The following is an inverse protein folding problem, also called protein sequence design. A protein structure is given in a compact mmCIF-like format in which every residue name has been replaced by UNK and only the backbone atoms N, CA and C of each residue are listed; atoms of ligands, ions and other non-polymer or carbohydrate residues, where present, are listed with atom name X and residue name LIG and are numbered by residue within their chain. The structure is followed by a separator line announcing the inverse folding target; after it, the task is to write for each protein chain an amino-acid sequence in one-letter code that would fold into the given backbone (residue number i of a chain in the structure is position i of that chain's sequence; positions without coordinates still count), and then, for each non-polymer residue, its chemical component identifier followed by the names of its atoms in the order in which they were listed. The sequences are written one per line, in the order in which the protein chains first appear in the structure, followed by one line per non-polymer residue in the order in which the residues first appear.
data_IF_474690955934
#
_entry.id   IF_474690955934
#
_cell.length_a   1.000
_cell.length_b   1.000
_cell.length_c   1.000
_cell.angle_alpha   90.00
_cell.angle_beta   90.00
_cell.angle_gamma   90.00
#
_symmetry.space_group_name_H-M   'P 1'
#
loop_
_entity.id
_entity.type
_entity.pdbx_description
1 polymer ?
#
# COMPACT_ATOMS: atom_id res chain seq x y z
N UNK A 1 3.45 -5.79 24.00
CA UNK A 1 3.41 -6.09 22.46
C UNK A 1 3.46 -5.38 21.47
N UNK A 2 4.36 -5.29 21.25
CA UNK A 2 4.98 -4.39 20.45
C UNK A 2 4.57 -3.36 19.01
N UNK A 3 4.58 -2.02 18.78
CA UNK A 3 3.83 -2.04 18.12
C UNK A 3 5.19 -1.92 16.78
N UNK A 4 4.66 -2.96 16.43
CA UNK A 4 5.36 -3.98 14.78
C UNK A 4 4.58 -3.85 13.35
N UNK A 5 3.19 -3.19 13.73
CA UNK A 5 2.12 -3.84 12.43
C UNK A 5 0.99 -2.05 12.50
N UNK A 6 0.24 -1.93 11.67
CA UNK A 6 -0.31 -0.51 11.02
C UNK A 6 -1.04 -0.39 11.68
N UNK A 7 -1.60 1.04 12.46
CA UNK A 7 -2.77 2.03 13.28
C UNK A 7 -3.76 1.24 12.14
N UNK A 8 -4.55 0.62 12.42
CA UNK A 8 -5.87 0.59 12.08
C UNK A 8 -6.82 1.70 12.98
N UNK A 9 -7.62 2.11 12.13
CA UNK A 9 -8.58 3.23 12.85
C UNK A 9 -10.15 2.90 12.99
N UNK A 10 -10.56 3.17 13.46
CA UNK A 10 -12.02 3.28 14.15
C UNK A 10 -13.25 2.44 12.59
N UNK A 11 -12.75 3.10 11.53
CA UNK A 11 -13.78 2.29 10.28
C UNK A 11 -13.00 1.11 10.29
N UNK A 12 -12.40 0.63 10.33
CA UNK A 12 -12.19 -0.79 10.20
C UNK A 12 -12.71 -1.83 11.05
N UNK A 13 -12.42 -0.81 12.46
CA UNK A 13 -13.06 -1.54 13.91
C UNK A 13 -14.05 -2.03 13.79
N UNK A 14 -15.15 -0.54 13.39
CA UNK A 14 -16.98 -1.02 13.08
C UNK A 14 -17.36 -1.86 11.70
N UNK A 15 -16.20 -2.55 10.96
CA UNK A 15 -16.79 -2.91 9.41
C UNK A 15 -16.21 -4.29 9.51
N UNK A 16 -15.04 -4.53 10.23
CA UNK A 16 -14.72 -5.67 10.02
C UNK A 16 -15.37 -6.72 11.08
N UNK A 17 -15.06 -7.91 10.42
CA UNK A 17 -15.97 -9.15 10.99
C UNK A 17 -15.01 -10.14 10.80
N UNK A 18 -15.45 -11.31 11.68
CA UNK A 18 -14.13 -12.50 12.39
C UNK A 18 -14.37 -13.25 11.91
N UNK A 19 -13.31 -13.58 10.92
CA UNK A 19 -13.72 -15.12 10.05
C UNK A 19 -12.55 -16.47 10.87
N UNK A 20 -13.13 -17.62 11.00
CA UNK A 20 -12.68 -18.55 11.65
C UNK A 20 -12.16 -19.57 11.21
N UNK A 21 -12.14 -20.41 10.31
CA UNK A 21 -11.84 -21.16 8.95
C UNK A 21 -9.96 -20.67 8.72
N UNK A 22 -10.28 -19.25 8.83
CA UNK A 22 -8.50 -18.43 8.96
C UNK A 22 -8.83 -17.78 9.75
N UNK A 23 -8.34 -18.07 11.14
CA UNK A 23 -8.82 -17.20 12.38
C UNK A 23 -8.45 -15.80 11.80
N UNK A 24 -9.34 -14.81 11.46
CA UNK A 24 -8.54 -13.34 10.92
C UNK A 24 -9.87 -12.47 11.54
N UNK A 25 -9.70 -11.20 11.33
CA UNK A 25 -10.91 -10.01 11.65
C UNK A 25 -10.16 -8.95 10.05
N UNK A 26 -11.51 -9.07 9.26
CA UNK A 26 -10.93 -8.32 8.04
C UNK A 26 -12.42 -7.58 7.49
N UNK A 27 -12.12 -7.07 6.45
CA UNK A 27 -13.22 -5.88 5.69
C UNK A 27 -12.69 -5.68 4.43
N UNK A 28 -13.39 -5.61 3.58
CA UNK A 28 -13.24 -4.74 2.34
C UNK A 28 -12.93 -3.19 2.47
N UNK A 29 -11.65 -3.11 1.44
CA UNK A 29 -11.18 -1.60 2.24
C UNK A 29 -12.55 -0.49 1.81
N UNK A 30 -12.78 0.39 2.27
CA UNK A 30 -13.37 1.62 2.06
C UNK A 30 -12.50 3.16 2.54
N UNK A 31 -12.79 3.89 1.65
CA UNK A 31 -12.34 4.91 1.61
C UNK A 31 -12.41 5.81 3.07
N UNK A 32 -11.21 6.18 3.96
CA UNK A 32 -11.38 6.92 5.22
C UNK A 32 -10.74 5.21 5.90
N UNK A 33 -10.17 4.15 5.83
CA UNK A 33 -9.38 3.75 6.06
C UNK A 33 -8.11 3.61 5.89
N UNK A 34 -7.73 4.31 5.14
CA UNK A 34 -6.59 4.61 4.80
C UNK A 34 -5.29 5.49 5.96
N UNK A 35 -4.22 4.89 6.37
CA UNK A 35 -3.86 6.04 7.25
C UNK A 35 -3.12 7.39 6.60
N UNK A 36 -2.63 7.35 5.22
CA UNK A 36 -2.14 8.22 4.52
C UNK A 36 -2.25 8.58 3.21
N UNK A 37 -1.77 8.97 2.10
CA UNK A 37 -1.59 9.20 0.48
C UNK A 37 0.27 8.45 0.23
N UNK A 38 -0.15 8.18 -0.85
CA UNK A 38 1.47 8.31 -2.24
C UNK A 38 0.94 9.11 -2.98
N UNK A 39 2.12 9.55 -3.61
CA UNK A 39 2.20 10.65 -5.24
C UNK A 39 3.28 9.65 -5.71
N UNK A 40 2.96 8.81 -6.44
CA UNK A 40 3.71 7.79 -7.50
C UNK A 40 4.34 9.17 -8.49
N UNK A 41 5.86 9.07 -8.94
CA UNK A 41 6.51 9.89 -10.09
C UNK A 41 7.39 8.87 -10.81
N UNK A 42 7.15 9.38 -12.12
CA UNK A 42 8.42 8.57 -13.10
C UNK A 42 8.31 10.27 -13.79
N UNK A 43 9.90 10.35 -14.66
CA UNK A 43 9.84 10.69 -15.94
C UNK A 43 9.62 10.11 -17.17
N UNK A 44 9.31 10.98 -18.09
CA UNK A 44 9.07 10.30 -19.49
C UNK A 44 10.07 9.38 -20.46
N UNK A 45 10.47 8.87 -20.92
CA UNK A 45 11.55 8.27 -21.73
C UNK A 45 11.79 9.46 -22.99
N UNK A 46 11.70 10.37 -22.86
CA UNK A 46 12.00 10.95 -23.86
C UNK A 46 13.35 10.23 -25.07
N UNK A 47 12.95 10.17 -26.35
CA UNK A 47 13.79 9.65 -27.73
C UNK A 47 15.23 9.22 -27.98
N UNK A 48 16.09 9.12 -26.01
CA UNK A 48 17.35 8.58 -26.21
C UNK A 48 17.13 8.02 -25.08
N UNK A 49 18.14 6.77 -25.31
CA UNK A 49 18.01 5.50 -24.73
C UNK A 49 18.81 5.47 -23.23
N UNK A 50 19.45 6.87 -23.17
CA UNK A 50 20.02 6.98 -21.97
C UNK A 50 19.48 7.49 -20.72
N UNK A 51 17.82 8.33 -20.94
CA UNK A 51 17.10 8.72 -19.97
C UNK A 51 16.30 7.27 -19.70
N UNK A 52 17.28 6.43 -18.89
CA UNK A 52 16.35 5.15 -18.20
C UNK A 52 15.15 5.92 -17.53
N UNK A 53 14.08 4.95 -17.18
CA UNK A 53 13.08 4.97 -16.51
C UNK A 53 13.69 5.69 -15.14
N UNK A 54 13.40 6.55 -14.67
CA UNK A 54 13.70 6.59 -13.11
C UNK A 54 12.49 7.50 -12.65
N UNK A 55 12.04 6.59 -11.24
CA UNK A 55 10.55 6.26 -10.59
C UNK A 55 10.69 6.71 -9.06
N UNK A 56 10.00 7.27 -7.94
CA UNK A 56 9.64 7.30 -6.56
C UNK A 56 8.66 7.75 -6.17
N UNK A 57 8.64 7.36 -5.40
CA UNK A 57 7.51 7.74 -4.22
C UNK A 57 7.35 8.26 -3.20
N UNK A 58 6.39 9.50 -2.87
CA UNK A 58 6.26 9.97 -1.99
C UNK A 58 5.23 9.90 -0.79
N UNK A 59 5.18 9.99 0.10
CA UNK A 59 4.22 9.92 1.30
C UNK A 59 3.71 11.36 1.73
N UNK A 60 2.49 11.26 2.26
CA UNK A 60 1.79 12.18 2.94
C UNK A 60 0.66 11.66 4.08
N UNK A 61 0.38 12.87 4.72
CA UNK A 61 -0.69 12.15 5.99
C UNK A 61 -1.81 12.58 5.58
N UNK A 62 -2.19 13.54 4.34
CA UNK A 62 -3.60 14.13 3.52
C UNK A 62 -3.61 14.53 2.21
N UNK A 63 -4.43 13.67 1.52
CA UNK A 63 -4.82 13.97 -0.07
C UNK A 63 -4.44 15.11 -0.15
N UNK A 64 -4.72 16.94 0.47
CA UNK A 64 -4.49 17.68 0.30
C UNK A 64 -2.64 18.21 0.05
N UNK A 65 -2.46 17.45 1.12
CA UNK A 65 -1.04 17.58 1.00
C UNK A 65 -0.58 17.36 -0.06
N UNK A 66 -0.97 16.15 -0.81
CA UNK A 66 -0.63 14.76 -1.71
C UNK A 66 -0.19 16.03 -3.33
N UNK A 67 -1.68 16.87 -3.03
CA UNK A 67 -1.91 17.19 -4.14
C UNK A 67 -1.77 18.47 -4.32
N UNK A 68 -1.66 19.44 -3.00
CA UNK A 68 -0.45 20.53 -2.90
C UNK A 68 1.14 20.47 -3.18
N UNK A 69 1.54 19.36 -2.98
CA UNK A 69 3.01 18.66 -3.60
C UNK A 69 2.99 19.06 -4.77
N UNK A 70 1.97 18.08 -5.89
CA UNK A 70 1.98 18.12 -7.25
C UNK A 70 1.72 19.09 -7.78
N UNK A 71 1.01 20.21 -7.24
CA UNK A 71 0.49 21.50 -7.77
C UNK A 71 2.08 22.74 -7.40
N UNK A 72 2.27 22.63 -6.93
CA UNK A 72 3.83 23.35 -6.63
C UNK A 72 5.01 22.98 -6.89
N UNK A 73 4.97 22.49 -8.22
CA UNK A 73 5.89 22.78 -9.18
C UNK A 73 7.46 22.17 -8.76
N UNK A 74 7.41 21.10 -7.62
CA UNK A 74 8.72 20.62 -7.34
C UNK A 74 9.77 20.02 -8.05
N UNK A 75 10.67 20.73 -8.13
CA UNK A 75 11.60 20.25 -8.87
C UNK A 75 12.18 18.69 -8.44
N UNK A 76 12.30 18.01 -9.93
CA UNK A 76 12.74 16.16 -9.19
C UNK A 76 14.58 16.17 -9.59
N UNK A 77 14.88 15.40 -8.77
CA UNK A 77 16.34 14.78 -9.08
C UNK A 77 16.66 13.56 -8.84
N UNK A 78 17.73 13.69 -10.17
CA UNK A 78 18.45 12.49 -9.81
C UNK A 78 20.05 12.08 -9.56
N UNK A 79 20.65 11.00 -9.49
CA UNK A 79 22.06 10.69 -9.44
C UNK A 79 22.65 10.54 -10.23
N UNK A 80 23.56 11.26 -11.05
CA UNK A 80 23.89 10.92 -12.76
C UNK A 80 25.61 11.02 -12.73
N UNK A 81 25.83 10.53 -12.50
CA UNK A 81 27.42 9.78 -12.31
C UNK A 81 28.41 10.72 -11.31
N UNK A 82 27.43 10.56 -10.12
CA UNK A 82 27.88 11.38 -8.66
C UNK A 82 27.36 12.90 -8.64
N UNK A 83 26.71 13.32 -9.75
CA UNK A 83 25.92 14.65 -9.85
C UNK A 83 24.49 14.92 -9.66
N UNK A 84 24.20 15.81 -9.12
CA UNK A 84 22.95 15.65 -8.68
C UNK A 84 22.49 16.94 -9.94
N UNK A 85 21.43 16.15 -10.90
CA UNK A 85 20.95 16.59 -12.06
C UNK A 85 19.53 16.57 -11.78
N UNK A 86 18.72 17.64 -11.98
CA UNK A 86 17.05 18.13 -12.17
C UNK A 86 16.83 16.86 -13.59
N UNK A 87 15.47 16.31 -13.15
CA UNK A 87 14.66 15.61 -14.31
C UNK A 87 13.49 15.77 -14.16
N UNK A 88 13.15 16.27 -14.83
CA UNK A 88 11.56 16.61 -15.39
C UNK A 88 10.33 15.40 -15.36
N UNK A 89 9.24 15.19 -14.59
CA UNK A 89 8.48 14.31 -13.82
C UNK A 89 7.31 14.26 -14.06
N UNK A 90 6.04 13.49 -14.58
CA UNK A 90 5.14 13.52 -14.50
C UNK A 90 4.42 12.29 -13.18
N UNK A 91 3.44 13.37 -12.07
CA UNK A 91 2.75 12.83 -11.17
C UNK A 91 1.66 12.18 -11.57
N UNK A 92 1.52 11.11 -10.68
CA UNK A 92 0.12 10.23 -10.71
C UNK A 92 -0.49 10.81 -9.85
N UNK A 93 -2.12 10.19 -9.93
CA UNK A 93 -3.01 11.18 -8.77
C UNK A 93 -2.60 10.53 -7.73
N UNK A 94 -2.70 10.99 -6.41
CA UNK A 94 -2.76 10.31 -5.20
C UNK A 94 -3.61 9.15 -4.61
N UNK A 95 -2.96 8.34 -4.31
CA UNK A 95 -3.37 7.10 -4.14
C UNK A 95 -3.04 6.39 -2.16
N UNK A 96 -4.48 6.11 -2.20
CA UNK A 96 -5.03 5.99 -0.39
C UNK A 96 -3.58 4.72 -0.10
N UNK A 97 -3.37 4.59 0.60
CA UNK A 97 -2.30 3.74 1.61
C UNK A 97 -2.54 3.76 2.93
N UNK A 98 -2.13 2.23 3.51
CA UNK A 98 -1.74 2.38 4.79
C UNK A 98 -0.16 2.53 4.78
N UNK A 99 0.21 3.34 5.84
CA UNK A 99 1.76 3.71 5.27
C UNK A 99 2.39 3.85 6.96
N UNK A 100 3.02 3.67 7.25
CA UNK A 100 4.04 4.00 8.48
C UNK A 100 5.36 4.18 8.51
N UNK A 101 6.30 4.97 8.95
CA UNK A 101 7.52 5.36 9.02
C UNK A 101 8.43 3.71 10.05
N UNK A 102 9.24 3.35 8.97
CA UNK A 102 9.84 2.18 9.17
C UNK A 102 10.61 2.04 8.51
N UNK A 103 12.81 1.98 9.00
CA UNK A 103 13.25 1.72 8.10
C UNK A 103 14.35 0.59 8.05
N UNK A 104 13.77 -0.51 9.28
CA UNK A 104 14.63 -1.63 9.45
C UNK A 104 13.44 -2.58 8.58
N UNK A 105 14.33 -3.13 7.65
CA UNK A 105 14.10 -3.98 6.68
C UNK A 105 13.13 -5.10 7.20
N UNK A 106 13.75 -5.44 8.45
CA UNK A 106 13.30 -6.88 9.30
C UNK A 106 12.10 -7.05 9.90
N UNK A 107 11.18 -5.26 9.71
CA UNK A 107 10.09 -5.11 10.37
C UNK A 107 8.93 -4.87 9.51
N UNK A 108 9.15 -4.86 8.11
CA UNK A 108 8.52 -4.11 7.02
C UNK A 108 7.34 -5.40 6.79
N UNK A 109 6.53 -5.01 6.33
CA UNK A 109 5.23 -6.29 6.20
C UNK A 109 4.36 -6.10 4.59
N UNK A 110 4.68 -4.85 4.16
CA UNK A 110 3.95 -4.37 3.30
C UNK A 110 5.02 -4.13 1.89
N UNK A 111 4.81 -3.47 0.89
CA UNK A 111 6.29 -3.50 -0.30
C UNK A 111 7.08 -2.59 0.46
N UNK A 112 8.13 -2.96 -0.20
CA UNK A 112 9.74 -3.07 0.40
C UNK A 112 10.19 -2.78 -0.93
N UNK A 113 10.89 -1.59 -0.82
CA UNK A 113 11.92 -0.94 -2.07
C UNK A 113 11.57 -1.30 -3.15
N UNK A 114 10.46 -0.48 -3.42
CA UNK A 114 9.88 -0.30 -5.07
C UNK A 114 10.79 0.16 -5.94
N UNK A 115 12.04 0.81 -5.38
CA UNK A 115 12.31 1.87 -6.32
C UNK A 115 13.58 2.26 -5.39
N UNK A 116 14.91 1.59 -6.22
CA UNK A 116 15.72 1.65 -5.40
C UNK A 116 17.21 2.12 -6.85
N UNK A 117 18.80 2.55 -5.93
CA UNK A 117 19.76 2.67 -7.01
C UNK A 117 19.79 3.64 -8.10
N UNK A 118 20.27 3.67 -9.15
CA UNK A 118 20.55 4.66 -9.63
C UNK A 118 19.48 4.92 -10.39
N UNK A 119 18.24 4.37 -10.82
CA UNK A 119 16.88 4.61 -10.76
C UNK A 119 16.01 5.44 -10.32
N UNK A 120 16.19 4.81 -8.90
CA UNK A 120 15.41 6.00 -7.93
C UNK A 120 15.67 8.13 -7.92
N UNK A 121 14.41 8.31 -7.85
CA UNK A 121 14.15 9.61 -7.82
C UNK A 121 15.00 10.07 -6.46
N UNK A 122 15.53 11.54 -6.21
CA UNK A 122 16.64 11.71 -4.87
C UNK A 122 15.80 11.32 -4.04
N UNK A 123 14.51 11.87 -4.19
CA UNK A 123 12.87 12.41 -3.31
C UNK A 123 12.37 10.97 -3.27
N UNK A 124 12.72 9.91 -3.18
CA UNK A 124 12.22 8.97 -3.35
C UNK A 124 11.86 8.22 -1.74
N UNK A 125 10.82 7.82 -1.33
CA UNK A 125 10.74 7.40 0.33
C UNK A 125 10.19 6.22 0.60
N UNK A 126 10.12 4.98 -0.79
CA UNK A 126 9.88 4.02 -0.72
C UNK A 126 10.68 3.19 0.83
N UNK A 127 12.14 3.33 1.04
CA UNK A 127 12.74 2.76 1.64
C UNK A 127 12.67 3.11 3.33
N UNK A 128 12.24 4.28 3.69
CA UNK A 128 11.60 5.13 4.54
C UNK A 128 10.25 4.64 5.34
N UNK A 129 9.29 3.91 4.42
CA UNK A 129 7.94 3.47 4.80
C UNK A 129 7.64 2.09 4.69
N UNK A 130 6.85 1.19 5.42
CA UNK A 130 6.18 -0.05 5.09
C UNK A 130 4.75 0.65 4.71
N UNK A 131 4.20 0.17 3.46
CA UNK A 131 3.00 0.29 3.23
C UNK A 131 2.37 -0.35 1.98
N UNK A 132 1.04 -0.40 2.09
CA UNK A 132 0.22 -0.85 1.24
C UNK A 132 -0.52 0.09 0.65
N UNK A 133 -0.66 0.15 -1.26
CA UNK A 133 -1.78 1.03 -1.76
C UNK A 133 -3.03 0.22 -1.63
N UNK A 134 -4.07 0.75 -1.27
CA UNK A 134 -5.49 0.53 -1.09
C UNK A 134 -6.32 0.89 -1.88
N UNK A 135 -5.65 1.24 -3.17
CA UNK A 135 -6.69 1.72 -4.29
C UNK A 135 -5.93 1.72 -5.26
N UNK A 136 -4.72 0.55 -5.85
CA UNK A 136 -4.32 1.21 -7.46
C UNK A 136 -5.61 0.79 -8.48
N UNK A 137 -5.54 1.84 -9.39
CA UNK A 137 -6.24 2.37 -11.01
C UNK A 137 -7.08 1.41 -11.38
N UNK A 138 -7.94 1.27 -10.54
CA UNK A 138 -9.80 0.88 -10.75
C UNK A 138 -10.43 1.14 -9.72
N UNK A 139 -11.63 1.37 -10.70
CA UNK A 139 -13.00 2.56 -9.95
C UNK A 139 -13.20 2.24 -8.76
N UNK A 140 -13.28 0.96 -8.35
CA UNK A 140 -13.61 0.32 -7.23
C UNK A 140 -12.29 -0.64 -6.96
N UNK A 141 -11.83 -0.61 -5.49
CA UNK A 141 -10.77 -0.73 -4.21
C UNK A 141 -11.53 -2.65 -4.44
N UNK A 142 -10.65 -3.32 -4.76
CA UNK A 142 -10.64 -4.71 -4.46
C UNK A 142 -9.69 -4.86 -3.35
N UNK A 143 -8.90 -4.22 -2.49
CA UNK A 143 -8.03 -4.58 -1.59
C UNK A 143 -9.11 -5.05 -0.02
N UNK A 144 -8.36 -5.75 0.77
CA UNK A 144 -9.41 -6.23 1.31
C UNK A 144 -7.75 -6.35 2.97
N UNK A 145 -8.34 -5.48 4.00
CA UNK A 145 -7.18 -5.18 4.98
C UNK A 145 -7.75 -6.16 5.97
N UNK A 146 -6.62 -6.79 6.60
CA UNK A 146 -6.78 -8.08 7.59
C UNK A 146 -6.12 -7.97 8.82
N UNK A 147 -6.73 -8.09 9.65
CA UNK A 147 -5.72 -8.26 11.03
C UNK A 147 -5.55 -9.85 11.46
N UNK A 148 -4.51 -10.37 11.78
CA UNK A 148 -4.28 -11.61 12.19
C UNK A 148 -4.49 -11.93 13.42
N UNK A 149 -4.62 -13.30 13.79
CA UNK A 149 -4.69 -13.07 15.28
C UNK A 149 -4.08 -13.19 16.16
N UNK A 150 -2.81 -12.46 15.90
CA UNK A 150 -1.65 -12.22 16.97
C UNK A 150 -1.11 -10.58 16.55
N UNK A 151 -1.94 -9.89 15.76
CA UNK A 151 -2.51 -8.75 15.69
C UNK A 151 -1.50 -7.89 14.84
N UNK A 152 -0.90 -8.72 13.86
CA UNK A 152 -0.44 -8.74 12.46
C UNK A 152 -1.20 -7.70 11.26
N UNK A 153 -0.72 -6.93 10.16
CA UNK A 153 -1.98 -6.19 9.46
C UNK A 153 -1.20 -6.61 7.87
N UNK A 154 -2.18 -6.87 7.58
CA UNK A 154 -1.77 -7.03 6.29
C UNK A 154 -2.54 -6.85 5.01
N UNK A 155 -2.27 -6.59 3.73
CA UNK A 155 -3.42 -6.54 2.61
C UNK A 155 -3.80 -7.54 1.82
N UNK A 156 -5.02 -7.63 1.02
CA UNK A 156 -4.87 -9.22 0.08
C UNK A 156 -5.58 -8.41 -0.77
N UNK A 157 -5.40 -8.66 -1.95
CA UNK A 157 -6.06 -8.44 -3.48
C UNK A 157 -6.43 -9.27 -4.10
N UNK A 158 -7.58 -9.16 -4.37
CA UNK A 158 -8.27 -10.84 -5.26
C UNK A 158 -7.39 -11.22 -6.74
N UNK A 159 -7.34 -9.86 -7.71
CA UNK A 159 -6.64 -9.44 -8.44
C UNK A 159 -5.12 -9.85 -9.25
N UNK A 160 -4.52 -10.00 -7.51
CA UNK A 160 -2.91 -10.08 -7.53
C UNK A 160 -2.25 -11.00 -6.50
N UNK A 161 -3.08 -12.25 -6.68
CA UNK A 161 -3.21 -13.70 -5.80
C UNK A 161 -1.97 -14.19 -6.09
N UNK A 162 -1.63 -14.22 -6.73
CA UNK A 162 0.48 -15.07 -7.19
C UNK A 162 1.20 -13.68 -6.63
N UNK A 163 0.94 -12.23 -6.50
CA UNK A 163 1.67 -11.62 -5.54
C UNK A 163 1.68 -11.57 -4.06
N UNK A 164 0.48 -11.78 -3.64
CA UNK A 164 0.26 -11.84 -2.45
C UNK A 164 0.81 -13.17 -1.69
N UNK A 165 0.35 -14.19 -2.46
CA UNK A 165 0.72 -15.49 -2.05
C UNK A 165 -0.16 -16.06 -1.03
N UNK A 166 -1.05 -15.39 -0.85
CA UNK A 166 -2.18 -15.33 0.24
C UNK A 166 -3.32 -15.86 -0.47
N UNK A 167 -4.57 -16.82 -0.02
CA UNK A 167 -5.88 -16.91 -0.54
C UNK A 167 -6.57 -16.68 0.81
N UNK A 168 -6.99 -16.06 0.95
CA UNK A 168 -7.81 -15.38 2.01
C UNK A 168 -9.12 -15.69 1.85
N UNK A 169 -9.60 -15.83 0.44
CA UNK A 169 -10.80 -16.56 0.54
C UNK A 169 -11.15 -17.50 -0.34
N UNK A 170 -9.32 -18.52 -0.65
CA UNK A 170 -9.93 -20.11 -0.71
C UNK A 170 -9.55 -20.21 -2.59
N UNK A 171 -8.97 -21.35 -2.97
CA UNK A 171 -9.08 -22.29 -4.25
C UNK A 171 -10.09 -22.96 -4.37
N UNK A 172 -10.11 -24.10 -3.37
CA UNK A 172 -10.99 -24.84 -3.22
C UNK A 172 -11.09 -25.81 -2.26
N UNK A 173 -12.54 -26.10 -1.20
CA UNK A 173 -12.41 -27.21 -0.07
C UNK A 173 -11.97 -26.73 1.12
N UNK A 174 -11.85 -25.29 1.69
CA UNK A 174 -11.83 -24.35 2.59
C UNK A 174 -13.03 -23.46 2.75
N UNK A 175 -14.24 -23.66 3.02
CA UNK A 175 -15.64 -22.79 3.46
C UNK A 175 -14.64 -21.66 4.53
N UNK A 176 -15.34 -20.30 4.54
CA UNK A 176 -15.31 -19.08 4.84
C UNK A 176 -16.31 -19.35 5.85
N UNK A 177 -16.09 -19.49 7.17
CA UNK A 177 -17.66 -19.18 8.52
C UNK A 177 -17.17 -17.42 9.25
N UNK A 178 -18.14 -16.61 8.47
CA UNK A 178 -17.89 -15.30 9.52
C UNK A 178 -18.96 -15.30 11.04
N UNK A 179 -18.09 -14.95 11.86
CA UNK A 179 -19.26 -14.93 13.18
C UNK A 179 -20.29 -13.93 12.94
N UNK A 180 -21.04 -14.40 13.84
CA UNK A 180 -22.45 -13.58 14.05
C UNK A 180 -22.46 -12.99 14.81
N UNK A 181 -23.36 -12.06 15.33
CA UNK A 181 -23.57 -10.69 16.37
C UNK A 181 -23.87 -11.61 17.92
N UNK A 182 -24.49 -13.03 17.21
CA UNK A 182 -24.92 -13.79 18.51
C UNK A 182 -24.09 -14.96 18.95
N UNK A 183 -22.68 -14.79 18.40
CA UNK A 183 -22.11 -15.98 18.59
C UNK A 183 -22.00 -17.00 17.85
N UNK A 184 -23.12 -16.93 16.54
CA UNK A 184 -22.79 -18.31 16.14
C UNK A 184 -21.66 -17.67 14.20
N UNK A 185 -21.90 -18.98 13.57
CA UNK A 185 -21.19 -19.04 12.55
C UNK A 185 -22.12 -19.17 11.36
N UNK A 186 -21.55 -18.46 10.30
CA UNK A 186 -22.35 -18.64 8.89
C UNK A 186 -21.19 -19.00 7.45
N UNK A 187 -21.62 -19.79 7.16
CA UNK A 187 -20.59 -19.81 5.55
C UNK A 187 -20.64 -18.57 5.16
N UNK A 188 -20.07 -17.76 4.33
CA UNK A 188 -20.17 -16.71 3.45
C UNK A 188 -19.27 -16.82 2.43
N UNK A 189 -18.60 -17.81 1.53
CA UNK A 189 -18.33 -18.11 0.60
C UNK A 189 -17.42 -19.27 0.73
N UNK A 190 -17.91 -20.03 -0.71
CA UNK A 190 -16.22 -20.52 -1.43
C UNK A 190 -16.66 -20.10 -2.85
#
# INVERSE_FOLDING_TARGET
MDANSFILNNIFEENAKIYQTKPVRATKYKPGMETGWVVYMSNEPEHDLENNLHEGMKFFDTEQKAWDYINADNKQYINKDGKTVEIAVVYEKPMPVLHRKETNPSKKVGYTDCFQGKYALLSNETEMYDFFILKYSHDTPDEWIIQDADGDIRVWNPDCRDCCGEEFFGRDDNYICERTADNTYIEVAV
#
